data_IF_179609501653
#
_entry.id   IF_179609501653
#
_cell.length_a   1.000
_cell.length_b   1.000
_cell.length_c   1.000
_cell.angle_alpha   90.00
_cell.angle_beta   90.00
_cell.angle_gamma   90.00
#
_symmetry.space_group_name_H-M   'P 1'
#
loop_
_entity.id
_entity.type
_entity.pdbx_description
1 polymer ?
#
# COMPACT_ATOMS: atom_id res chain seq x y z
N UNK A 1 -47.63 23.62 -1.28
CA UNK A 1 -46.90 23.31 -0.25
C UNK A 1 -46.16 22.38 -0.76
N UNK A 2 -44.36 22.56 -0.98
CA UNK A 2 -43.73 21.40 -0.72
C UNK A 2 -43.55 20.90 0.16
N UNK A 3 -43.11 19.24 0.62
CA UNK A 3 -42.77 18.63 1.59
C UNK A 3 -41.58 18.65 1.85
N UNK A 4 -41.06 19.42 3.53
CA UNK A 4 -40.08 19.68 3.71
C UNK A 4 -39.11 18.10 3.80
N UNK A 5 -38.50 17.84 2.99
CA UNK A 5 -37.20 16.88 2.80
C UNK A 5 -36.35 17.05 3.81
N UNK A 6 -37.03 15.99 4.98
CA UNK A 6 -36.03 16.29 6.12
C UNK A 6 -34.48 15.66 6.36
N UNK A 7 -33.42 15.87 6.86
CA UNK A 7 -32.21 16.25 7.03
C UNK A 7 -31.97 14.48 7.07
N UNK A 8 -33.01 13.93 7.42
CA UNK A 8 -32.60 12.09 7.76
C UNK A 8 -32.81 11.97 6.89
N UNK A 9 -33.43 12.05 5.75
CA UNK A 9 -33.71 11.38 4.37
C UNK A 9 -31.94 11.12 2.96
N UNK A 10 -31.55 12.38 3.78
CA UNK A 10 -30.54 12.90 2.99
C UNK A 10 -29.45 11.79 3.65
N UNK A 11 -29.34 11.80 4.97
CA UNK A 11 -28.52 11.23 5.23
C UNK A 11 -28.38 9.43 4.92
N UNK A 12 -29.51 9.18 5.41
CA UNK A 12 -30.03 7.41 4.71
C UNK A 12 -29.46 6.82 3.50
N UNK A 13 -29.84 8.04 2.53
CA UNK A 13 -29.79 7.87 1.38
C UNK A 13 -28.06 7.66 1.15
N UNK A 14 -27.48 8.32 1.43
CA UNK A 14 -25.45 8.26 1.74
C UNK A 14 -25.17 7.06 2.20
N UNK A 15 -25.83 6.73 3.42
CA UNK A 15 -24.91 5.73 4.18
C UNK A 15 -25.74 4.39 3.21
N UNK A 16 -26.70 4.15 2.13
CA UNK A 16 -26.65 2.98 1.48
C UNK A 16 -26.12 3.41 0.38
N UNK A 17 -25.55 4.30 -0.42
CA UNK A 17 -24.37 4.44 -1.22
C UNK A 17 -23.54 4.14 -0.99
N UNK A 18 -22.81 4.51 0.26
CA UNK A 18 -21.38 4.18 0.67
C UNK A 18 -21.30 2.72 0.96
N UNK A 19 -21.96 2.08 1.96
CA UNK A 19 -22.15 0.38 2.42
C UNK A 19 -22.24 -0.08 0.82
N UNK A 20 -22.69 0.27 -0.60
CA UNK A 20 -22.34 -0.26 -1.84
C UNK A 20 -21.21 -0.54 -2.07
N UNK A 21 -20.14 0.71 -2.05
CA UNK A 21 -19.05 0.79 -2.75
C UNK A 21 -18.14 0.61 -1.52
N UNK A 22 -17.99 0.34 -0.60
CA UNK A 22 -17.17 -0.07 0.70
C UNK A 22 -16.54 -1.67 0.16
N UNK A 23 -15.08 -1.73 0.31
CA UNK A 23 -15.23 -3.27 0.19
C UNK A 23 -15.36 -4.46 1.35
N UNK A 24 -16.14 -5.58 1.61
CA UNK A 24 -16.45 -6.14 2.66
C UNK A 24 -15.55 -6.57 4.25
N UNK A 25 -14.17 -6.27 3.85
CA UNK A 25 -12.99 -6.18 4.54
C UNK A 25 -13.09 -4.21 5.04
N UNK A 26 -13.68 -3.37 4.46
CA UNK A 26 -13.58 -2.11 5.28
C UNK A 26 -14.73 -1.91 5.87
N UNK A 27 -15.90 -2.93 5.76
CA UNK A 27 -17.18 -2.86 6.68
C UNK A 27 -17.18 -2.95 8.19
N UNK A 28 -17.74 -1.92 8.59
CA UNK A 28 -17.70 -1.87 9.99
C UNK A 28 -19.27 -1.65 10.50
N UNK A 29 -19.05 -1.80 11.70
CA UNK A 29 -20.61 -2.29 12.73
C UNK A 29 -21.06 -1.15 13.01
N UNK A 30 -22.50 -1.14 12.41
CA UNK A 30 -22.96 0.55 13.12
C UNK A 30 -23.32 0.71 14.35
N UNK A 31 -23.02 1.62 14.86
CA UNK A 31 -23.74 2.10 16.25
C UNK A 31 -24.51 3.26 16.39
N UNK A 32 -25.01 3.65 17.94
CA UNK A 32 -25.90 4.49 17.95
C UNK A 32 -25.53 5.97 18.16
N UNK A 33 -23.92 5.52 18.91
CA UNK A 33 -23.33 6.21 19.14
C UNK A 33 -21.50 6.97 18.78
N UNK A 34 -21.76 8.17 17.50
CA UNK A 34 -21.29 8.23 16.71
C UNK A 34 -20.69 9.82 16.31
N UNK A 35 -19.07 9.74 15.52
CA UNK A 35 -18.61 10.70 15.20
C UNK A 35 -18.50 10.97 14.16
N UNK A 36 -18.59 12.12 13.49
CA UNK A 36 -17.62 12.39 12.01
C UNK A 36 -16.74 13.74 11.98
N UNK A 37 -15.76 13.04 11.36
CA UNK A 37 -14.50 13.92 10.87
C UNK A 37 -14.72 14.13 9.69
N UNK A 38 -14.45 15.49 9.31
CA UNK A 38 -14.72 16.12 7.67
C UNK A 38 -12.92 16.41 7.74
N UNK A 39 -12.55 15.46 6.68
CA UNK A 39 -11.00 15.40 6.18
C UNK A 39 -11.23 16.83 5.13
N UNK A 40 -10.32 17.38 5.35
CA UNK A 40 -10.33 18.56 4.34
C UNK A 40 -9.08 18.34 3.47
N UNK A 41 -8.20 17.83 3.71
CA UNK A 41 -6.96 17.44 2.94
C UNK A 41 -6.26 16.39 3.36
N UNK A 42 -5.49 15.36 2.59
CA UNK A 42 -4.77 14.23 2.72
C UNK A 42 -3.68 14.01 1.74
N UNK A 43 -2.28 14.18 1.83
CA UNK A 43 -1.36 13.65 1.25
C UNK A 43 -0.44 12.43 1.93
N UNK A 44 -0.31 11.80 0.53
CA UNK A 44 0.40 10.93 0.70
C UNK A 44 1.75 11.14 -0.12
N UNK A 45 2.74 11.67 -0.09
CA UNK A 45 4.26 11.46 -0.54
C UNK A 45 3.85 12.87 -1.31
N UNK A 46 3.25 13.94 -0.55
CA UNK A 46 3.22 15.22 -1.37
C UNK A 46 2.08 14.97 -2.59
N UNK A 47 1.51 14.35 -2.29
CA UNK A 47 0.21 13.76 -3.79
C UNK A 47 -1.15 13.69 -2.75
N UNK A 48 -2.32 14.26 -3.72
CA UNK A 48 -3.26 13.34 -2.72
C UNK A 48 -4.04 12.28 -3.21
N UNK A 49 -5.12 11.87 -2.21
CA UNK A 49 -5.34 10.51 -2.52
C UNK A 49 -6.28 10.29 -4.20
N UNK A 50 -6.35 9.38 -4.58
CA UNK A 50 -7.69 8.75 -5.54
C UNK A 50 -8.56 8.83 -5.10
N UNK A 51 -9.89 9.49 -5.95
CA UNK A 51 -11.66 9.07 -5.50
C UNK A 51 -11.65 7.78 -5.00
N UNK A 52 -10.95 6.35 -5.49
CA UNK A 52 -11.26 4.70 -5.45
C UNK A 52 -10.67 4.89 -3.93
N UNK A 53 -10.21 5.42 -3.83
CA UNK A 53 -9.07 5.35 -1.55
C UNK A 53 -10.14 5.45 -0.80
N UNK A 54 -9.65 4.98 0.08
CA UNK A 54 -10.64 4.46 1.49
C UNK A 54 -9.95 5.42 2.98
N UNK A 55 -10.47 6.25 3.27
CA UNK A 55 -10.11 6.25 4.49
C UNK A 55 -10.73 5.77 5.86
N UNK A 56 -9.99 5.23 6.13
CA UNK A 56 -10.10 4.36 7.43
C UNK A 56 -9.84 4.91 8.69
N UNK A 57 -11.09 4.50 9.78
CA UNK A 57 -10.89 4.90 11.02
C UNK A 57 -10.80 3.90 12.10
N UNK A 58 -9.51 3.94 12.74
CA UNK A 58 -9.43 2.75 14.10
C UNK A 58 -9.85 3.10 14.90
N UNK A 59 -10.06 2.55 16.26
CA UNK A 59 -9.59 2.51 17.66
C UNK A 59 -8.90 1.42 17.90
N UNK A 60 -7.33 1.58 18.33
CA UNK A 60 -6.21 0.52 18.51
C UNK A 60 -6.68 -0.01 17.41
N UNK A 61 -6.36 -1.50 17.06
CA UNK A 61 -6.78 -2.17 16.08
C UNK A 61 -8.09 -2.80 16.16
N UNK A 62 -9.30 -1.97 15.92
CA UNK A 62 -10.89 -2.17 15.83
C UNK A 62 -11.26 -0.93 14.70
N UNK A 63 -11.80 -1.84 13.39
CA UNK A 63 -11.98 -0.64 12.77
C UNK A 63 -13.46 -0.40 12.97
N UNK A 64 -13.56 1.08 13.35
CA UNK A 64 -14.52 1.63 13.33
C UNK A 64 -15.17 2.98 12.84
N UNK A 65 -14.68 2.61 11.50
CA UNK A 65 -15.46 3.88 10.37
C UNK A 65 -14.63 3.69 9.68
N UNK A 66 -15.14 4.08 8.12
CA UNK A 66 -14.45 3.91 6.64
C UNK A 66 -15.24 4.92 6.11
N UNK A 67 -14.80 5.50 4.87
CA UNK A 67 -15.33 6.39 4.00
C UNK A 67 -14.49 6.11 2.71
N UNK A 68 -15.28 6.41 1.56
CA UNK A 68 -14.55 6.26 0.28
C UNK A 68 -14.08 7.94 -0.16
N UNK A 69 -12.77 8.26 0.03
CA UNK A 69 -12.51 9.49 -0.23
C UNK A 69 -13.13 10.14 -1.65
N UNK A 70 -13.33 11.21 -1.46
CA UNK A 70 -14.44 12.25 -2.43
C UNK A 70 -13.75 13.48 -2.83
N UNK A 71 -12.38 13.86 -1.93
CA UNK A 71 -12.06 15.02 -1.97
C UNK A 71 -12.10 15.85 -0.42
N UNK A 72 -12.13 17.11 -0.77
CA UNK A 72 -12.09 18.29 0.24
C UNK A 72 -13.68 17.83 0.95
N UNK A 73 -13.22 17.97 2.54
CA UNK A 73 -15.00 17.38 3.31
C UNK A 73 -15.47 15.89 3.42
N UNK A 74 -14.46 15.06 2.85
CA UNK A 74 -15.24 13.88 2.82
C UNK A 74 -15.24 13.71 4.35
N UNK A 75 -16.40 12.59 4.23
CA UNK A 75 -16.92 13.25 5.97
C UNK A 75 -16.39 11.70 6.67
N UNK A 76 -15.94 11.24 7.56
CA UNK A 76 -15.63 9.53 7.67
C UNK A 76 -16.52 9.87 8.81
N UNK A 77 -17.62 8.70 8.90
CA UNK A 77 -18.18 8.28 10.28
C UNK A 77 -17.47 7.65 11.36
N UNK A 78 -17.07 7.82 12.85
CA UNK A 78 -16.84 6.91 13.37
C UNK A 78 -17.36 6.37 14.61
N UNK A 79 -17.21 5.32 14.69
CA UNK A 79 -18.08 4.64 15.65
C UNK A 79 -17.86 4.64 16.94
N UNK A 80 -19.37 4.81 18.23
CA UNK A 80 -18.77 4.62 19.27
C UNK A 80 -19.31 3.37 20.23
N UNK A 81 -18.78 3.14 21.38
CA UNK A 81 -19.70 2.11 21.83
C UNK A 81 -20.75 2.64 22.15
N UNK A 82 -21.67 0.82 22.53
CA UNK A 82 -23.29 1.44 22.59
C UNK A 82 -23.70 0.86 23.75
N UNK A 83 -24.71 -0.03 23.77
CA UNK A 83 -25.40 -0.68 24.56
C UNK A 83 -25.72 -1.78 23.85
N UNK A 84 -25.44 -1.77 22.51
CA UNK A 84 -25.52 -3.12 22.03
C UNK A 84 -25.03 -4.80 22.52
N UNK A 85 -24.19 -4.62 22.94
CA UNK A 85 -22.72 -5.59 23.45
C UNK A 85 -21.87 -5.81 22.22
N UNK A 86 -21.93 -5.55 20.75
CA UNK A 86 -21.59 -5.59 19.62
C UNK A 86 -20.43 -4.78 19.32
N UNK A 87 -20.58 -3.88 20.12
CA UNK A 87 -19.95 -2.77 20.01
C UNK A 87 -18.52 -2.27 20.94
N UNK A 88 -18.33 -3.44 21.23
CA UNK A 88 -16.85 -3.70 22.84
C UNK A 88 -15.66 -3.25 22.03
N UNK A 89 -14.75 -2.53 22.73
CA UNK A 89 -13.69 -2.17 21.96
C UNK A 89 -13.98 -0.51 21.33
N UNK A 90 -14.69 0.01 21.01
CA UNK A 90 -15.34 1.17 19.96
C UNK A 90 -15.14 2.38 20.59
N UNK A 91 -14.75 3.73 20.36
CA UNK A 91 -14.53 4.33 20.45
C UNK A 91 -15.29 4.99 22.24
N UNK A 92 -14.83 5.75 23.10
CA UNK A 92 -15.80 6.29 24.41
C UNK A 92 -14.73 7.61 24.18
N UNK A 93 -15.78 8.23 24.83
CA UNK A 93 -15.26 9.83 25.18
C UNK A 93 -13.91 9.88 26.00
N UNK A 94 -13.04 10.80 25.01
CA UNK A 94 -11.50 10.98 25.07
C UNK A 94 -10.69 10.05 24.65
N UNK A 95 -10.85 8.80 23.20
CA UNK A 95 -10.30 8.31 22.56
C UNK A 95 -9.84 9.07 21.77
N UNK A 96 -8.21 8.54 21.39
CA UNK A 96 -7.81 9.09 20.46
C UNK A 96 -8.45 8.40 19.13
N UNK A 97 -8.46 8.43 17.98
CA UNK A 97 -8.80 8.25 16.93
C UNK A 97 -7.67 8.40 15.63
N UNK A 98 -7.17 6.58 15.35
CA UNK A 98 -6.31 6.83 14.62
C UNK A 98 -6.68 6.78 12.85
N UNK A 99 -6.17 7.08 11.83
CA UNK A 99 -6.74 7.60 10.22
C UNK A 99 -5.64 6.37 9.96
N UNK A 100 -6.40 5.73 8.80
CA UNK A 100 -4.89 5.11 7.95
C UNK A 100 -5.74 5.52 6.87
N UNK A 101 -5.42 5.54 5.24
CA UNK A 101 -5.42 5.37 3.72
C UNK A 101 -5.32 4.46 2.95
N UNK A 102 -6.39 3.30 2.71
CA UNK A 102 -6.12 2.83 1.39
C UNK A 102 -6.31 2.75 0.51
N UNK A 103 -4.92 2.57 -0.09
CA UNK A 103 -4.85 2.92 -1.43
C UNK A 103 -5.17 1.98 -2.65
N UNK A 104 -6.12 1.69 -3.23
CA UNK A 104 -6.74 1.29 -3.92
C UNK A 104 -6.03 0.94 -5.20
N UNK A 105 -5.24 1.26 -5.64
CA UNK A 105 -3.96 0.96 -6.84
C UNK A 105 -2.27 0.55 -6.57
N UNK A 106 -2.33 0.51 -5.51
CA UNK A 106 -0.94 -0.44 -4.77
C UNK A 106 -1.36 -1.23 -3.62
N UNK A 107 -3.03 -1.19 -3.39
CA UNK A 107 -3.40 -2.46 -2.20
C UNK A 107 -2.57 -2.51 -0.60
N UNK A 108 -2.30 -1.49 -0.66
CA UNK A 108 -1.52 -1.12 0.34
C UNK A 108 -2.37 0.28 1.61
N UNK A 109 -2.29 0.20 2.85
CA UNK A 109 -2.73 0.85 3.59
C UNK A 109 -1.45 1.50 4.38
N UNK A 110 -1.97 3.06 4.53
CA UNK A 110 -0.65 4.12 4.57
C UNK A 110 -1.10 4.79 6.25
N UNK A 111 -0.72 4.52 7.12
CA UNK A 111 -1.12 5.31 8.54
C UNK A 111 -0.85 6.93 7.98
N UNK A 112 -1.49 7.30 8.47
CA UNK A 112 -1.74 9.00 8.78
C UNK A 112 -1.62 10.15 10.11
N UNK A 113 -1.21 10.60 9.60
CA UNK A 113 -0.57 11.63 10.97
C UNK A 113 -1.03 12.88 10.64
N UNK A 114 -1.31 13.42 12.14
CA UNK A 114 -2.06 14.84 11.91
C UNK A 114 -2.43 14.99 13.16
N UNK A 115 -3.17 16.95 13.15
CA UNK A 115 -3.67 16.72 14.57
C UNK A 115 -5.48 16.58 14.48
N UNK A 116 -6.06 15.91 15.04
CA UNK A 116 -6.85 14.71 15.26
C UNK A 116 -7.88 15.50 16.54
N UNK A 117 -9.47 16.08 16.60
CA UNK A 117 -9.63 16.46 18.26
C UNK A 117 -9.95 14.64 18.73
N UNK A 118 -9.83 14.31 19.99
CA UNK A 118 -10.61 13.24 20.56
C UNK A 118 -11.83 13.10 20.18
N UNK A 119 -12.21 11.59 20.37
CA UNK A 119 -13.49 11.06 20.07
C UNK A 119 -14.36 12.08 20.96
N UNK A 120 -15.72 12.15 20.56
CA UNK A 120 -16.88 11.75 21.76
C UNK A 120 -18.33 12.00 20.79
N UNK A 121 -19.52 11.41 21.38
CA UNK A 121 -20.67 11.33 21.22
C UNK A 121 -21.17 12.82 20.31
N UNK A 122 -21.83 12.35 18.97
CA UNK A 122 -21.98 13.52 18.26
C UNK A 122 -21.62 14.28 17.85
N UNK A 123 -19.88 14.62 18.18
CA UNK A 123 -18.87 15.18 17.61
C UNK A 123 -18.81 15.33 16.63
N UNK A 124 -19.32 16.89 15.72
CA UNK A 124 -18.83 16.98 13.98
C UNK A 124 -17.66 17.97 14.33
N UNK A 125 -16.17 17.37 13.47
CA UNK A 125 -15.44 18.36 13.82
C UNK A 125 -14.19 17.98 12.00
N UNK A 126 -13.44 19.07 12.36
CA UNK A 126 -12.70 19.43 10.91
C UNK A 126 -11.38 18.73 11.18
N UNK A 127 -10.97 17.73 10.42
CA UNK A 127 -9.24 17.47 10.50
C UNK A 127 -8.73 18.55 9.10
N UNK A 128 -8.26 18.91 9.82
CA UNK A 128 -7.46 19.96 8.61
C UNK A 128 -6.68 19.74 7.39
N UNK A 129 -5.47 19.03 8.25
CA UNK A 129 -4.34 18.09 7.29
C UNK A 129 -4.03 16.79 8.11
N UNK A 130 -4.19 15.93 6.85
CA UNK A 130 -3.93 14.31 7.55
C UNK A 130 -2.22 14.09 6.04
N UNK A 131 -1.42 13.97 6.71
CA UNK A 131 0.02 13.24 6.12
C UNK A 131 0.49 11.84 6.42
N UNK A 132 0.46 10.96 5.38
CA UNK A 132 1.20 9.55 5.17
C UNK A 132 2.33 9.51 4.48
N UNK A 133 2.81 9.05 4.55
CA UNK A 133 4.26 8.61 3.87
C UNK A 133 3.91 6.78 3.15
N UNK A 134 4.12 6.32 2.05
CA UNK A 134 4.18 4.84 1.34
C UNK A 134 5.90 4.71 2.21
N UNK A 135 5.77 3.44 3.46
CA UNK A 135 7.02 3.26 3.53
C UNK A 135 7.42 1.77 2.61
N UNK A 136 8.38 2.65 1.72
CA UNK A 136 9.16 1.91 0.90
C UNK A 136 9.34 1.08 1.94
N UNK A 137 9.50 -0.04 2.16
CA UNK A 137 10.78 -1.07 2.99
C UNK A 137 11.86 -1.41 2.15
N UNK A 138 12.35 -0.37 1.98
CA UNK A 138 13.79 -0.77 1.43
C UNK A 138 14.90 -1.75 1.57
N UNK A 139 14.94 -2.81 0.92
CA UNK A 139 15.61 -3.62 1.11
C UNK A 139 16.50 -3.51 2.06
N UNK A 140 16.80 -4.50 3.00
CA UNK A 140 17.76 -4.08 4.14
C UNK A 140 19.21 -4.64 3.88
N UNK A 141 19.27 -5.39 2.90
CA UNK A 141 20.39 -6.35 2.20
C UNK A 141 20.71 -6.47 0.50
N UNK A 142 21.56 -6.74 -0.01
CA UNK A 142 21.52 -7.31 -1.47
C UNK A 142 20.80 -8.55 -1.57
N UNK A 143 19.99 -9.09 -2.18
CA UNK A 143 19.20 -9.39 -2.52
C UNK A 143 19.03 -10.01 -3.88
N UNK A 144 18.78 -11.77 -4.11
CA UNK A 144 18.52 -12.17 -5.52
C UNK A 144 17.56 -13.43 -5.36
N UNK A 145 16.75 -13.26 -6.06
CA UNK A 145 15.55 -13.87 -6.26
C UNK A 145 16.04 -15.23 -7.54
N UNK A 146 15.10 -16.69 -7.05
CA UNK A 146 15.59 -17.74 -7.87
C UNK A 146 14.86 -16.58 -9.48
N UNK A 147 15.52 -17.21 -10.26
CA UNK A 147 15.34 -17.04 -11.53
C UNK A 147 13.91 -17.87 -12.42
N UNK A 148 13.32 -17.20 -12.29
CA UNK A 148 11.90 -17.75 -13.30
C UNK A 148 11.86 -17.25 -14.62
N UNK A 149 11.32 -18.51 -15.57
CA UNK A 149 11.51 -20.07 -15.38
C UNK A 149 13.05 -20.43 -15.14
N UNK A 150 12.97 -22.11 -14.55
CA UNK A 150 14.03 -22.18 -14.60
C UNK A 150 14.04 -23.87 -13.98
N UNK A 151 14.56 -24.46 -15.23
CA UNK A 151 15.08 -24.49 -16.35
C UNK A 151 14.51 -23.34 -17.40
N UNK A 152 14.77 -22.95 -18.11
CA UNK A 152 14.14 -21.60 -19.04
C UNK A 152 14.30 -22.03 -20.74
N UNK A 153 13.55 -22.02 -21.75
CA UNK A 153 13.66 -21.87 -22.88
C UNK A 153 13.15 -20.43 -23.60
N UNK A 154 13.59 -19.48 -24.08
CA UNK A 154 15.09 -18.70 -24.16
C UNK A 154 15.12 -18.20 -23.39
N UNK A 155 13.72 -17.68 -22.66
CA UNK A 155 14.12 -16.45 -22.15
C UNK A 155 13.81 -16.60 -20.52
N UNK A 156 14.38 -15.55 -19.27
CA UNK A 156 14.62 -16.19 -17.80
C UNK A 156 14.72 -14.60 -17.46
N UNK A 157 13.72 -14.66 -16.05
CA UNK A 157 13.80 -13.35 -15.46
C UNK A 157 14.34 -13.42 -14.07
N UNK A 158 15.49 -12.33 -13.38
CA UNK A 158 15.13 -12.60 -12.42
C UNK A 158 15.71 -11.29 -11.73
N UNK A 159 14.87 -11.51 -10.27
CA UNK A 159 14.75 -9.72 -9.47
C UNK A 159 15.78 -9.99 -8.32
N UNK A 160 16.24 -8.77 -8.12
CA UNK A 160 17.06 -8.63 -7.02
C UNK A 160 16.84 -7.79 -6.30
N UNK A 161 17.39 -6.74 -5.45
CA UNK A 161 16.82 -5.62 -4.13
C UNK A 161 18.29 -5.05 -4.05
N UNK A 162 18.75 -3.83 -3.57
CA UNK A 162 19.67 -3.46 -3.53
C UNK A 162 18.92 -2.44 -2.49
N UNK A 163 20.17 -2.15 -1.05
CA UNK A 163 19.44 -2.03 0.30
C UNK A 163 19.93 0.08 0.38
N UNK A 164 20.74 0.44 -0.45
CA UNK A 164 20.82 1.76 -0.60
C UNK A 164 21.50 2.33 -1.97
N UNK A 165 21.62 3.38 -2.59
CA UNK A 165 22.21 4.14 -3.51
C UNK A 165 23.48 3.55 -4.29
N UNK A 166 23.44 3.09 -5.24
CA UNK A 166 24.70 2.56 -5.12
C UNK A 166 25.11 2.43 -6.83
N UNK A 167 26.12 1.36 -7.38
CA UNK A 167 26.11 1.77 -8.57
C UNK A 167 26.05 -0.23 -8.50
N UNK A 168 25.41 -1.06 -9.54
CA UNK A 168 25.30 -2.06 -10.07
C UNK A 168 25.29 -2.68 -11.29
N UNK A 169 26.22 -3.85 -11.22
CA UNK A 169 26.25 -4.40 -12.82
C UNK A 169 25.81 -5.76 -12.72
N UNK A 170 24.87 -6.10 -13.35
CA UNK A 170 24.31 -7.52 -13.43
C UNK A 170 24.62 -8.05 -15.02
N UNK A 171 25.36 -9.21 -14.80
CA UNK A 171 26.10 -10.06 -15.83
C UNK A 171 25.87 -11.30 -16.13
N UNK A 172 25.76 -12.13 -16.87
CA UNK A 172 25.61 -13.37 -17.40
C UNK A 172 27.09 -14.00 -17.82
N UNK A 173 27.30 -14.94 -17.02
CA UNK A 173 28.88 -15.55 -17.06
C UNK A 173 28.28 -17.30 -17.50
N UNK A 174 29.08 -18.03 -18.20
CA UNK A 174 29.30 -19.29 -18.48
C UNK A 174 30.47 -20.23 -17.51
N UNK A 175 30.14 -21.66 -17.67
CA UNK A 175 30.74 -22.24 -16.40
C UNK A 175 32.35 -22.09 -16.34
N UNK A 176 33.00 -21.33 -17.81
CA UNK A 176 34.33 -21.35 -17.56
C UNK A 176 34.72 -19.97 -17.27
N UNK A 177 33.72 -19.19 -16.42
CA UNK A 177 33.67 -17.69 -15.79
C UNK A 177 34.10 -16.64 -17.00
N UNK A 178 33.62 -17.31 -18.21
CA UNK A 178 33.51 -16.14 -18.96
C UNK A 178 32.19 -15.21 -19.42
N UNK A 179 32.47 -13.93 -19.53
CA UNK A 179 31.43 -13.40 -19.18
C UNK A 179 30.47 -13.40 -20.32
N UNK A 180 29.12 -13.84 -20.66
CA UNK A 180 28.40 -13.68 -21.83
C UNK A 180 28.30 -12.64 -22.14
N UNK A 181 27.25 -11.81 -21.07
CA UNK A 181 26.70 -10.37 -21.19
C UNK A 181 25.83 -10.07 -20.19
N UNK A 182 26.34 -8.08 -20.36
CA UNK A 182 26.29 -7.44 -19.05
C UNK A 182 24.55 -7.23 -19.25
N UNK A 183 23.92 -7.04 -18.37
CA UNK A 183 22.09 -7.42 -18.69
C UNK A 183 21.76 -5.90 -18.24
N UNK A 184 22.58 -5.38 -17.33
CA UNK A 184 22.44 -3.85 -16.40
C UNK A 184 23.87 -3.85 -16.00
N UNK A 185 23.72 -2.16 -16.19
CA UNK A 185 25.04 -1.63 -15.39
C UNK A 185 24.66 -0.15 -15.30
N UNK A 186 25.08 0.12 -13.85
CA UNK A 186 24.67 2.09 -13.75
C UNK A 186 24.51 2.17 -11.90
N UNK A 187 24.61 3.36 -11.87
CA UNK A 187 23.98 3.99 -10.76
C UNK A 187 22.54 3.73 -10.68
N UNK A 188 22.24 2.94 -9.53
CA UNK A 188 20.81 3.19 -9.14
C UNK A 188 20.10 3.28 -7.29
N UNK A 189 18.84 3.87 -7.70
CA UNK A 189 19.03 3.90 -6.10
C UNK A 189 18.47 2.88 -5.30
N UNK A 190 18.33 2.52 -4.09
CA UNK A 190 17.72 1.77 -3.04
C UNK A 190 16.45 1.48 -3.74
N UNK A 191 16.08 -0.15 -3.71
CA UNK A 191 14.93 -0.49 -4.14
C UNK A 191 15.10 -1.75 -4.94
N UNK A 192 13.70 -2.14 -5.35
CA UNK A 192 13.94 -3.53 -6.43
C UNK A 192 14.24 -3.78 -7.50
N UNK A 193 14.49 -4.19 -8.41
CA UNK A 193 14.72 -4.25 -10.12
C UNK A 193 14.48 -5.61 -10.33
N UNK A 194 14.56 -5.70 -11.60
CA UNK A 194 14.08 -6.66 -12.32
C UNK A 194 15.00 -6.69 -13.89
N UNK A 195 15.53 -8.03 -14.05
CA UNK A 195 16.27 -8.06 -15.67
C UNK A 195 15.85 -9.37 -15.91
N UNK A 196 15.50 -9.31 -17.36
CA UNK A 196 15.71 -10.44 -18.16
C UNK A 196 16.63 -10.77 -19.58
N UNK A 197 17.21 -12.31 -19.41
CA UNK A 197 17.74 -12.61 -20.21
C UNK A 197 17.41 -13.52 -21.77
N UNK A 198 17.39 -13.01 -22.52
CA UNK A 198 17.11 -14.25 -23.81
C UNK A 198 18.38 -14.61 -24.51
N UNK A 199 18.26 -16.07 -23.66
CA UNK A 199 19.94 -16.71 -24.27
C UNK A 199 19.19 -17.50 -25.67
N UNK A 200 18.58 -16.89 -26.95
CA UNK A 200 18.15 -17.67 -27.75
C UNK A 200 19.49 -18.08 -28.89
N UNK A 201 20.46 -16.94 -28.94
CA UNK A 201 21.86 -17.80 -29.39
C UNK A 201 22.95 -18.15 -28.38
N UNK A 202 22.49 -18.73 -27.48
CA UNK A 202 23.06 -19.31 -26.51
C UNK A 202 23.00 -21.15 -26.22
N UNK A 203 24.30 -21.96 -26.12
CA UNK A 203 23.88 -23.39 -26.50
C UNK A 203 22.98 -23.50 -24.82
N UNK A 204 22.42 -24.39 -25.23
CA UNK A 204 21.84 -25.47 -23.66
C UNK A 204 23.01 -25.46 -22.82
N UNK A 205 22.47 -25.25 -21.42
CA UNK A 205 23.96 -25.48 -20.51
C UNK A 205 23.69 -24.56 -19.31
N UNK A 206 24.64 -24.55 -18.45
CA UNK A 206 24.61 -23.97 -17.71
C UNK A 206 25.13 -22.31 -17.60
N UNK A 207 24.83 -21.43 -17.00
CA UNK A 207 24.70 -20.15 -16.64
C UNK A 207 24.89 -19.59 -15.15
N UNK A 208 25.43 -18.61 -15.33
CA UNK A 208 25.38 -18.36 -13.69
C UNK A 208 25.39 -16.70 -14.16
N UNK A 209 24.07 -15.75 -13.55
CA UNK A 209 23.72 -14.81 -13.57
C UNK A 209 24.64 -13.96 -12.30
N UNK A 210 25.18 -13.07 -11.89
CA UNK A 210 25.80 -11.99 -11.31
C UNK A 210 25.28 -10.66 -11.13
N UNK A 211 24.83 -10.46 -9.54
CA UNK A 211 24.76 -9.09 -9.45
C UNK A 211 26.19 -8.52 -8.56
N UNK A 212 26.63 -7.52 -9.01
CA UNK A 212 27.65 -6.53 -8.08
C UNK A 212 26.84 -5.38 -8.27
N UNK A 213 26.93 -5.54 -6.54
CA UNK A 213 26.38 -4.09 -5.99
C UNK A 213 27.70 -3.50 -4.99
N UNK A 214 27.82 -2.47 -5.53
CA UNK A 214 29.32 -2.11 -4.98
C UNK A 214 30.47 -2.73 -4.65
N UNK A 215 31.17 -3.29 -3.35
CA UNK A 215 31.24 -4.37 -3.19
C UNK A 215 31.23 -5.59 -2.58
N UNK A 216 29.81 -5.85 -3.22
CA UNK A 216 29.48 -7.09 -2.60
C UNK A 216 29.27 -7.86 -3.84
N UNK A 217 28.54 -9.48 -3.73
CA UNK A 217 28.50 -10.29 -5.11
C UNK A 217 27.50 -11.10 -4.43
N UNK A 218 26.70 -10.91 -5.28
CA UNK A 218 25.66 -12.64 -5.26
C UNK A 218 25.67 -13.40 -6.95
N UNK A 219 25.25 -14.39 -6.50
CA UNK A 219 25.40 -15.75 -7.81
C UNK A 219 24.27 -16.50 -7.78
N UNK A 220 23.44 -16.46 -9.24
CA UNK A 220 22.22 -17.12 -9.30
C UNK A 220 22.48 -17.83 -10.49
N UNK A 221 22.42 -19.17 -9.96
CA UNK A 221 22.52 -20.51 -11.21
C UNK A 221 21.27 -20.89 -12.34
N UNK A 222 21.41 -20.42 -13.39
CA UNK A 222 20.46 -20.67 -13.98
C UNK A 222 20.42 -22.05 -15.65
N UNK A 223 19.72 -23.06 -15.68
CA UNK A 223 19.97 -23.42 -16.94
C UNK A 223 19.00 -23.43 -18.03
N UNK A 224 19.47 -22.87 -19.01
CA UNK A 224 18.75 -23.24 -20.29
C UNK A 224 18.72 -24.50 -20.95
N UNK A 225 17.39 -24.68 -21.09
CA UNK A 225 16.95 -25.87 -22.16
C UNK A 225 16.27 -25.77 -23.64
N UNK A 226 16.79 -26.17 -24.55
CA UNK A 226 16.57 -25.72 -25.72
C UNK A 226 15.85 -26.81 -26.17
#
# INVERSE_FOLDING_TARGET
SLPSRGLGDVYKRQDIALEKQLPEEFKFIQSTEQAFYLMKDIEIDNMQPSKDDIVLAYNNDILVGSAVWDGEYTAVPVMGKDASGLTDGFCESGDMVEFKLYQHSTDEIINLSGRVDNWSSLLVTHVEKLSGTTLVELPSELTISPAYPNPFNPVTSVSYSIPADGTVNVSIYDVSGRMIETLRSGFLNAGSYSVEWDAELQPSGMYFLKVQYNNELRTEKIMLVK
#
